data_IF_289770970450
#
_entry.id   IF_289770970450
#
_cell.length_a   1.000
_cell.length_b   1.000
_cell.length_c   1.000
_cell.angle_alpha   90.00
_cell.angle_beta   90.00
_cell.angle_gamma   90.00
#
_symmetry.space_group_name_H-M   'P 1'
#
loop_
_entity.id
_entity.type
_entity.pdbx_description
1 polymer ?
#
# COMPACT_ATOMS: atom_id res chain seq x y z
N UNK A 1 60.01 42.64 -29.35
CA UNK A 1 60.18 41.53 -28.74
C UNK A 1 58.70 41.90 -28.49
N UNK A 2 58.08 40.51 -28.75
CA UNK A 2 57.15 39.91 -29.18
C UNK A 2 56.71 38.78 -28.27
N UNK A 3 55.90 39.31 -27.14
CA UNK A 3 55.79 37.61 -26.24
C UNK A 3 54.79 36.96 -26.54
N UNK A 4 54.75 35.58 -26.95
CA UNK A 4 53.43 34.57 -27.32
C UNK A 4 52.98 34.28 -26.59
N UNK A 5 51.93 34.41 -25.86
CA UNK A 5 50.74 33.55 -25.00
C UNK A 5 50.33 32.34 -25.72
N UNK A 6 50.64 31.11 -25.04
CA UNK A 6 50.29 29.93 -25.17
C UNK A 6 49.09 29.77 -24.23
N UNK A 7 47.82 29.97 -25.18
CA UNK A 7 46.91 29.34 -24.59
C UNK A 7 46.38 27.77 -24.68
N UNK A 8 46.92 27.54 -23.34
CA UNK A 8 46.34 26.07 -23.10
C UNK A 8 44.95 26.03 -22.51
N UNK A 9 44.38 25.10 -23.52
CA UNK A 9 42.83 24.70 -23.74
C UNK A 9 43.16 23.24 -22.75
N UNK A 10 42.91 22.96 -21.52
CA UNK A 10 42.30 22.13 -20.47
C UNK A 10 40.57 21.84 -20.80
N UNK A 11 41.18 20.21 -21.39
CA UNK A 11 39.91 19.40 -21.67
C UNK A 11 39.46 19.20 -20.32
N UNK A 12 38.85 19.46 -20.08
CA UNK A 12 37.70 19.30 -18.83
C UNK A 12 36.62 17.84 -19.25
N UNK A 13 37.38 16.76 -18.97
CA UNK A 13 36.53 15.59 -18.89
C UNK A 13 34.98 15.84 -18.15
N UNK A 14 33.70 15.70 -18.17
CA UNK A 14 32.64 15.65 -17.38
C UNK A 14 32.84 14.16 -16.77
N UNK A 15 32.90 14.63 -15.68
CA UNK A 15 33.25 12.78 -14.63
C UNK A 15 31.94 12.56 -13.48
N UNK A 16 31.07 13.18 -14.45
CA UNK A 16 29.19 13.34 -13.76
C UNK A 16 28.65 11.94 -14.08
N UNK A 17 28.67 11.12 -14.76
CA UNK A 17 27.45 10.16 -15.51
C UNK A 17 27.76 8.67 -15.02
N UNK A 18 28.76 8.19 -13.68
CA UNK A 18 28.90 7.51 -13.14
C UNK A 18 28.33 6.59 -11.64
N UNK A 19 27.33 8.11 -11.41
CA UNK A 19 26.76 7.88 -10.31
C UNK A 19 25.30 7.42 -10.06
N UNK A 20 24.85 7.78 -11.40
CA UNK A 20 23.75 7.48 -11.52
C UNK A 20 23.19 5.92 -12.34
N UNK A 21 24.09 5.22 -12.60
CA UNK A 21 24.04 3.92 -13.51
C UNK A 21 23.84 3.05 -11.83
N UNK A 22 24.96 3.14 -11.24
CA UNK A 22 24.87 2.34 -9.92
C UNK A 22 23.61 2.27 -9.05
N UNK A 23 22.92 2.99 -8.82
CA UNK A 23 21.78 3.40 -8.39
C UNK A 23 20.24 2.67 -8.83
N UNK A 24 20.14 2.44 -10.00
CA UNK A 24 19.49 1.58 -11.17
C UNK A 24 19.85 0.51 -11.27
N UNK A 25 20.88 -0.03 -11.22
CA UNK A 25 20.99 -1.50 -11.35
C UNK A 25 20.98 -2.07 -9.79
N UNK A 26 21.04 -1.25 -8.83
CA UNK A 26 20.66 -2.18 -7.53
C UNK A 26 18.97 -2.35 -7.23
N UNK A 27 18.39 -1.27 -7.78
CA UNK A 27 16.91 -1.36 -7.93
C UNK A 27 16.72 -2.29 -8.66
N UNK A 28 16.74 -2.55 -9.96
CA UNK A 28 16.82 -3.67 -10.62
C UNK A 28 16.57 -4.85 -10.15
N UNK A 29 17.95 -5.26 -9.04
CA UNK A 29 18.28 -6.11 -8.97
C UNK A 29 17.54 -6.55 -7.86
N UNK A 30 17.17 -5.77 -7.11
CA UNK A 30 15.86 -6.11 -5.75
C UNK A 30 14.74 -6.32 -6.02
N UNK A 31 14.35 -5.76 -7.44
CA UNK A 31 12.89 -6.42 -7.95
C UNK A 31 12.87 -7.66 -8.28
N UNK A 32 13.72 -7.51 -9.18
CA UNK A 32 13.87 -9.34 -9.87
C UNK A 32 14.09 -10.28 -8.36
N UNK A 33 14.75 -9.79 -7.42
CA UNK A 33 15.00 -11.40 -6.54
C UNK A 33 13.84 -10.73 -5.42
N UNK A 34 13.26 -9.81 -5.36
CA UNK A 34 11.14 -9.80 -4.96
C UNK A 34 10.73 -10.67 -5.41
N UNK A 35 10.91 -10.67 -6.79
CA UNK A 35 9.54 -11.46 -7.62
C UNK A 35 10.42 -13.20 -7.76
N UNK A 36 10.98 -13.44 -7.21
CA UNK A 36 11.82 -14.63 -7.02
C UNK A 36 10.91 -15.37 -5.51
N UNK A 37 11.74 -14.36 -4.65
CA UNK A 37 11.16 -14.66 -3.19
C UNK A 37 9.67 -14.28 -2.96
N UNK A 38 9.06 -13.76 -4.05
CA UNK A 38 7.30 -14.08 -3.80
C UNK A 38 6.58 -15.30 -4.19
N UNK A 39 7.06 -16.23 -5.37
CA UNK A 39 6.66 -17.64 -5.63
C UNK A 39 6.31 -18.15 -4.51
N UNK A 40 6.93 -18.30 -3.52
CA UNK A 40 5.42 -19.10 -2.55
C UNK A 40 4.62 -18.35 -2.22
N UNK A 41 4.26 -16.88 -2.65
CA UNK A 41 3.20 -16.52 -2.09
C UNK A 41 1.83 -16.04 -3.00
N UNK A 42 2.48 -16.50 -4.24
CA UNK A 42 1.59 -16.52 -5.38
C UNK A 42 0.24 -17.30 -5.08
N UNK A 43 0.37 -18.36 -4.33
CA UNK A 43 -0.14 -19.52 -4.17
C UNK A 43 -1.97 -18.82 -3.37
N UNK A 44 -1.68 -17.93 -2.57
CA UNK A 44 -2.58 -17.58 -2.08
C UNK A 44 -3.02 -15.83 -2.60
N UNK A 45 -1.81 -15.27 -3.15
CA UNK A 45 -1.89 -13.51 -3.12
C UNK A 45 -1.92 -13.61 -4.45
N UNK A 46 -1.93 -14.58 -5.35
CA UNK A 46 -2.02 -14.38 -7.11
C UNK A 46 -0.52 -14.30 -7.74
N UNK A 47 -0.54 -14.21 -8.88
CA UNK A 47 0.97 -14.08 -9.42
C UNK A 47 0.67 -11.99 -9.77
N UNK A 48 0.05 -11.40 -9.93
CA UNK A 48 0.07 -10.32 -9.80
C UNK A 48 -0.18 -9.11 -8.48
N UNK A 49 -0.52 -10.16 -7.26
CA UNK A 49 -0.55 -9.78 -5.86
C UNK A 49 -2.07 -9.59 -5.82
N UNK A 50 -2.82 -9.55 -6.31
CA UNK A 50 -4.04 -8.54 -6.04
C UNK A 50 -5.19 -9.79 -5.57
N UNK A 51 -4.61 -10.39 -5.17
CA UNK A 51 -4.99 -11.65 -3.69
C UNK A 51 -6.32 -12.38 -4.35
N UNK A 52 -6.92 -13.12 -3.41
CA UNK A 52 -8.25 -13.90 -3.89
C UNK A 52 -9.71 -13.58 -4.50
N UNK A 53 -10.06 -14.27 -5.67
CA UNK A 53 -11.34 -13.39 -6.31
C UNK A 53 -12.54 -13.47 -5.44
N UNK A 54 -12.35 -14.35 -4.25
CA UNK A 54 -13.59 -13.96 -3.23
C UNK A 54 -13.00 -12.51 -2.62
N UNK A 55 -12.13 -12.12 -2.67
CA UNK A 55 -11.69 -11.23 -1.26
C UNK A 55 -11.00 -11.45 -0.35
N UNK A 56 -11.00 -12.73 0.37
CA UNK A 56 -10.75 -13.31 1.35
C UNK A 56 -9.06 -13.06 1.54
N UNK A 57 -8.46 -13.44 0.95
CA UNK A 57 -6.85 -12.82 0.33
C UNK A 57 -6.54 -11.27 0.12
N UNK A 58 -5.70 -10.78 1.01
CA UNK A 58 -5.60 -8.94 0.24
C UNK A 58 -4.66 -8.73 -0.51
N UNK A 59 -5.09 -7.92 -0.93
CA UNK A 59 -4.87 -7.09 -2.43
C UNK A 59 -3.28 -6.63 -1.74
N UNK A 60 -1.64 -7.22 -2.00
CA UNK A 60 -0.58 -6.34 -1.89
C UNK A 60 -0.14 -5.51 -3.02
N UNK A 61 -0.50 -5.38 -3.88
CA UNK A 61 0.27 -4.87 -5.36
C UNK A 61 0.00 -3.63 -4.79
N UNK A 62 1.00 -2.46 -5.14
CA UNK A 62 0.88 -0.96 -4.93
C UNK A 62 0.79 -0.27 -3.61
N UNK A 63 1.01 -1.65 -2.64
CA UNK A 63 0.90 -0.69 -1.21
C UNK A 63 2.21 -0.73 -1.03
N UNK A 64 2.68 0.61 0.12
CA UNK A 64 3.63 1.01 0.60
C UNK A 64 4.41 0.37 0.85
N UNK A 65 5.75 0.14 0.64
CA UNK A 65 7.08 -0.55 0.59
C UNK A 65 7.17 -0.14 2.39
N UNK A 66 7.39 0.44 3.01
CA UNK A 66 7.91 0.38 4.52
C UNK A 66 6.30 -0.29 5.44
N UNK A 67 5.57 -0.31 4.97
CA UNK A 67 4.22 -0.71 5.38
C UNK A 67 4.38 -2.41 4.96
N UNK A 68 4.87 -2.60 3.62
CA UNK A 68 4.76 -4.03 3.44
C UNK A 68 5.81 -4.59 4.41
N UNK A 69 7.11 -3.90 4.50
CA UNK A 69 8.21 -4.66 5.53
C UNK A 69 8.13 -4.39 7.35
N UNK A 70 7.03 -3.42 7.53
CA UNK A 70 6.25 -3.86 9.00
C UNK A 70 5.60 -4.66 9.08
N UNK A 71 4.46 -4.81 8.20
CA UNK A 71 4.15 -6.08 7.99
C UNK A 71 4.42 -7.54 7.98
N UNK A 72 5.11 -7.64 7.16
CA UNK A 72 5.95 -8.97 7.35
C UNK A 72 6.95 -8.90 8.24
N UNK A 73 7.66 -7.93 9.21
CA UNK A 73 8.30 -8.22 9.99
C UNK A 73 7.56 -8.73 11.48
N UNK A 74 5.98 -8.48 11.17
CA UNK A 74 5.25 -8.45 12.50
C UNK A 74 4.81 -9.87 12.35
N UNK A 75 4.34 -10.12 11.40
CA UNK A 75 4.11 -12.07 10.86
C UNK A 75 4.97 -12.51 11.46
N UNK A 76 6.21 -12.31 11.10
CA UNK A 76 7.99 -13.47 11.18
C UNK A 76 8.07 -13.61 12.79
N UNK A 77 7.52 -11.76 13.64
CA UNK A 77 7.46 -12.19 14.99
C UNK A 77 6.40 -12.50 15.79
N UNK A 78 5.24 -13.05 15.34
CA UNK A 78 3.90 -13.37 15.65
C UNK A 78 3.15 -12.04 16.17
N UNK A 79 3.64 -11.11 16.28
CA UNK A 79 3.20 -9.57 17.19
C UNK A 79 2.05 -9.49 15.96
N UNK A 80 1.42 -10.09 14.76
CA UNK A 80 0.82 -9.30 14.20
C UNK A 80 -0.03 -11.11 13.48
N UNK A 81 -1.17 -11.39 14.35
CA UNK A 81 -1.42 -12.83 14.30
C UNK A 81 -1.99 -13.41 12.90
N UNK A 82 -1.90 -14.26 12.19
CA UNK A 82 -2.74 -15.10 11.59
C UNK A 82 -1.76 -16.31 11.22
N UNK A 83 -2.18 -17.57 11.20
CA UNK A 83 -1.97 -18.71 11.59
C UNK A 83 -1.30 -18.93 10.02
N UNK A 84 -2.16 -18.99 9.09
CA UNK A 84 -1.61 -18.90 7.44
C UNK A 84 -0.44 -18.47 7.29
N UNK A 85 -0.56 -16.72 7.55
CA UNK A 85 1.07 -16.05 7.69
C UNK A 85 1.95 -16.33 8.25
N UNK A 86 1.97 -16.70 9.62
CA UNK A 86 2.57 -17.58 10.48
C UNK A 86 3.65 -18.48 9.51
N UNK A 87 2.59 -19.52 9.28
CA UNK A 87 3.30 -20.60 8.69
C UNK A 87 4.26 -20.66 7.85
N UNK A 88 3.82 -19.49 6.68
CA UNK A 88 4.40 -19.08 5.71
C UNK A 88 5.55 -18.43 6.00
N UNK A 89 6.16 -17.32 7.29
CA UNK A 89 7.07 -16.84 7.85
C UNK A 89 8.12 -17.79 8.53
N UNK A 90 7.70 -19.14 9.22
CA UNK A 90 8.39 -20.11 9.71
C UNK A 90 8.80 -21.45 8.40
N UNK A 91 8.35 -21.59 7.41
CA UNK A 91 8.64 -22.09 6.17
C UNK A 91 9.16 -21.79 5.62
N UNK A 92 9.43 -20.40 5.31
CA UNK A 92 9.70 -19.47 3.75
C UNK A 92 10.90 -18.34 3.91
N UNK A 93 10.85 -17.84 3.02
CA UNK A 93 11.75 -16.49 2.72
C UNK A 93 11.82 -15.39 3.23
N UNK A 94 10.64 -15.32 4.56
CA UNK A 94 11.22 -14.19 5.89
C UNK A 94 12.27 -14.51 6.54
N UNK A 95 13.40 -15.08 5.91
CA UNK A 95 14.35 -15.11 6.96
C UNK A 95 14.78 -14.26 7.56
N UNK A 96 15.59 -12.84 6.76
CA UNK A 96 16.16 -12.00 7.48
C UNK A 96 15.21 -10.44 6.55
N UNK A 97 15.96 -9.74 7.26
CA UNK A 97 15.18 -8.13 6.42
C UNK A 97 15.82 -8.00 5.29
N UNK A 98 16.86 -8.58 4.34
CA UNK A 98 16.96 -7.95 3.08
C UNK A 98 15.80 -9.00 2.44
N UNK A 99 15.40 -9.67 2.59
CA UNK A 99 14.12 -10.82 1.71
C UNK A 99 13.06 -9.82 1.99
N UNK A 100 12.67 -9.57 3.01
CA UNK A 100 11.57 -8.79 3.31
C UNK A 100 11.46 -7.24 2.58
N UNK A 101 13.12 -6.91 2.68
CA UNK A 101 13.04 -5.76 1.99
C UNK A 101 12.62 -5.60 0.10
N UNK A 102 13.14 -6.89 -0.59
CA UNK A 102 12.90 -7.48 -1.20
C UNK A 102 11.72 -7.49 -1.86
N UNK A 103 11.20 -8.28 -1.02
CA UNK A 103 9.69 -8.46 -1.19
C UNK A 103 9.06 -7.24 -1.21
N UNK A 104 9.05 -6.49 -0.42
CA UNK A 104 8.36 -5.12 -0.32
C UNK A 104 8.68 -3.75 -1.06
N UNK A 105 9.77 -4.38 -1.82
CA UNK A 105 10.65 -3.21 -3.09
C UNK A 105 9.55 -4.08 -4.26
N UNK A 106 9.59 -5.33 -4.33
CA UNK A 106 8.85 -5.31 -5.39
C UNK A 106 7.49 -5.18 -5.59
N UNK A 107 6.59 -6.03 -4.73
CA UNK A 107 5.01 -5.49 -4.14
C UNK A 107 4.90 -4.19 -4.67
N UNK A 108 5.53 -3.02 -3.98
CA UNK A 108 4.92 -1.55 -4.04
C UNK A 108 5.20 -0.88 -5.56
N UNK A 109 5.64 -1.82 -6.40
CA UNK A 109 5.78 -1.16 -7.88
C UNK A 109 5.19 -2.11 -8.49
N UNK A 110 3.99 -2.62 -8.23
CA UNK A 110 3.04 -4.07 -9.09
C UNK A 110 1.75 -2.68 -9.15
N UNK A 111 1.17 -2.70 -10.07
CA UNK A 111 -0.21 -1.95 -10.66
C UNK A 111 -1.31 -2.58 -9.68
N UNK A 112 -1.82 -1.77 -8.98
CA UNK A 112 -3.08 -1.91 -7.46
C UNK A 112 -3.99 -2.48 -8.60
N UNK A 113 -4.58 -3.55 -8.01
CA UNK A 113 -6.08 -4.06 -8.45
C UNK A 113 -6.72 -3.08 -8.97
N UNK A 114 -7.19 -3.27 -10.49
CA UNK A 114 -8.38 -2.38 -10.96
C UNK A 114 -9.67 -2.62 -10.15
N UNK A 115 -9.97 -3.91 -10.16
CA UNK A 115 -11.10 -4.20 -9.68
C UNK A 115 -11.83 -5.51 -8.30
N UNK A 116 -11.10 -4.33 -7.97
CA UNK A 116 -11.07 -5.31 -6.07
C UNK A 116 -12.99 -5.57 -6.09
N UNK A 117 -12.88 -6.81 -4.94
CA UNK A 117 -14.07 -7.22 -4.52
C UNK A 117 -14.54 -5.83 -3.58
N UNK A 118 -16.03 -5.74 -4.02
CA UNK A 118 -16.95 -4.22 -3.92
C UNK A 118 -18.04 -5.56 -2.57
N UNK A 119 -18.50 -4.37 -1.81
CA UNK A 119 -19.84 -4.85 -1.11
C UNK A 119 -20.71 -4.29 -1.49
N UNK A 120 -22.29 -4.31 -0.94
CA UNK A 120 -23.09 -4.63 -2.11
C UNK A 120 -23.78 -3.02 -2.83
N UNK A 121 -23.33 -2.29 -2.18
CA UNK A 121 -23.30 -0.36 -2.86
C UNK A 121 -24.66 -0.07 -1.74
N UNK A 122 -25.26 -0.06 -0.77
CA UNK A 122 -26.63 -0.23 -0.48
C UNK A 122 -25.87 1.12 0.06
N UNK A 123 -25.31 1.18 1.40
CA UNK A 123 -24.94 2.33 2.20
C UNK A 123 -23.71 3.29 1.94
N UNK A 124 -23.57 3.31 0.53
CA UNK A 124 -22.16 3.67 0.37
C UNK A 124 -22.08 5.65 0.86
N UNK A 125 -23.11 6.38 0.97
CA UNK A 125 -23.43 7.56 1.17
C UNK A 125 -22.95 8.05 3.18
N UNK A 126 -23.37 7.05 3.29
CA UNK A 126 -22.85 6.20 4.88
C UNK A 126 -21.51 6.33 5.09
N UNK A 127 -21.09 5.32 4.10
CA UNK A 127 -19.79 4.75 4.24
C UNK A 127 -18.67 6.67 4.10
N UNK A 128 -18.94 6.67 2.88
CA UNK A 128 -18.28 8.09 2.71
C UNK A 128 -18.48 9.35 3.42
N UNK A 129 -19.37 8.97 4.71
CA UNK A 129 -19.48 10.51 5.42
C UNK A 129 -18.37 9.98 6.26
N UNK A 130 -18.35 9.01 6.96
CA UNK A 130 -17.67 8.11 7.85
C UNK A 130 -16.17 8.23 7.66
N UNK A 131 -15.84 7.98 6.35
CA UNK A 131 -14.20 8.13 5.72
C UNK A 131 -13.93 9.53 6.15
N UNK A 132 -14.80 10.35 4.95
CA UNK A 132 -14.08 11.71 5.55
C UNK A 132 -14.00 12.30 6.43
N UNK A 133 -15.01 12.13 7.42
CA UNK A 133 -15.09 12.97 9.22
C UNK A 133 -13.94 12.05 10.13
N UNK A 134 -13.74 10.68 9.51
CA UNK A 134 -13.08 9.96 10.41
C UNK A 134 -11.88 9.42 10.04
N UNK A 135 -11.60 8.89 9.10
CA UNK A 135 -10.83 7.70 8.65
C UNK A 135 -9.33 8.85 7.11
N UNK A 136 -10.37 10.05 6.62
CA UNK A 136 -9.76 10.90 5.69
C UNK A 136 -8.39 11.84 5.86
N UNK A 137 -8.39 11.95 7.22
CA UNK A 137 -7.37 13.02 7.74
C UNK A 137 -5.94 11.68 8.22
N UNK A 138 -6.26 10.33 8.15
CA UNK A 138 -4.69 9.59 8.26
C UNK A 138 -4.61 8.84 6.96
N UNK A 139 -5.29 8.22 6.66
CA UNK A 139 -5.59 7.55 5.04
C UNK A 139 -5.54 8.16 3.82
N UNK A 140 -5.59 9.76 3.87
CA UNK A 140 -6.01 10.60 2.33
C UNK A 140 -7.44 10.59 2.48
N UNK A 141 -7.54 11.31 1.29
CA UNK A 141 -8.99 11.24 1.10
C UNK A 141 -9.56 10.60 0.12
N UNK A 142 -8.24 10.28 -0.71
CA UNK A 142 -8.12 9.17 -1.76
C UNK A 142 -7.86 7.74 -1.46
N UNK A 143 -7.19 7.56 -0.22
CA UNK A 143 -7.48 5.80 0.61
C UNK A 143 -5.85 5.94 0.15
N UNK A 144 -4.74 6.58 -0.12
CA UNK A 144 -3.71 6.02 -0.80
C UNK A 144 -2.55 6.59 0.42
N UNK A 145 -3.04 7.71 1.27
CA UNK A 145 -2.25 7.50 2.51
C UNK A 145 -0.92 8.30 2.13
N UNK A 146 -0.42 8.47 3.24
CA UNK A 146 1.15 8.92 3.25
C UNK A 146 1.99 7.98 3.96
N UNK A 147 3.02 7.50 2.78
CA UNK A 147 4.19 6.70 3.39
C UNK A 147 4.86 7.08 4.53
N UNK A 148 5.49 8.21 4.50
CA UNK A 148 6.27 8.19 5.42
C UNK A 148 5.71 7.99 6.41
N UNK A 149 4.35 7.63 7.51
CA UNK A 149 3.66 7.69 8.42
C UNK A 149 3.30 6.20 9.03
N UNK A 150 3.71 5.10 8.29
CA UNK A 150 3.74 3.99 8.29
C UNK A 150 1.97 3.64 8.37
N UNK A 151 0.91 4.67 7.29
CA UNK A 151 -0.25 4.90 7.12
C UNK A 151 -0.51 4.02 5.81
N UNK A 152 -1.12 2.55 5.88
CA UNK A 152 -1.19 1.58 4.88
C UNK A 152 -2.21 2.35 4.28
N UNK A 153 -2.04 2.47 2.33
CA UNK A 153 -2.84 2.78 1.31
C UNK A 153 -4.39 1.43 1.80
N UNK A 154 -5.40 2.28 1.45
CA UNK A 154 -6.50 1.00 1.91
C UNK A 154 -7.26 1.43 0.53
N UNK A 155 -7.21 2.12 -0.45
CA UNK A 155 -7.63 2.40 -1.56
C UNK A 155 -7.60 0.83 -2.30
N UNK A 156 -9.06 0.37 -3.25
CA UNK A 156 -8.94 -0.39 -4.03
C UNK A 156 -8.20 -2.19 -3.41
N UNK A 157 -8.55 -2.07 -1.59
CA UNK A 157 -8.66 -3.21 -1.34
C UNK A 157 -9.97 -4.05 -1.30
N UNK A 158 -9.63 -5.66 -0.94
CA UNK A 158 -11.52 -6.00 -1.38
C UNK A 158 -11.92 -5.84 0.11
N UNK A 159 -13.34 -5.86 0.04
CA UNK A 159 -14.16 -5.59 0.68
C UNK A 159 -13.85 -6.12 1.85
N UNK A 160 -14.42 -7.90 1.61
CA UNK A 160 -14.43 -8.53 2.52
C UNK A 160 -12.80 -8.58 3.85
N UNK A 161 -12.34 -8.23 2.74
CA UNK A 161 -10.58 -8.36 3.82
C UNK A 161 -10.57 -7.13 4.83
N UNK A 162 -10.51 -5.88 4.12
CA UNK A 162 -11.17 -4.74 4.40
C UNK A 162 -12.26 -4.81 5.78
N UNK A 163 -13.63 -5.39 5.39
CA UNK A 163 -14.38 -5.52 6.61
C UNK A 163 -13.71 -6.28 8.07
N UNK A 164 -12.94 -7.24 7.75
CA UNK A 164 -12.35 -8.15 8.64
C UNK A 164 -11.09 -7.10 9.44
N UNK A 165 -10.73 -6.35 9.11
CA UNK A 165 -9.37 -5.90 9.09
C UNK A 165 -9.89 -4.90 10.20
N UNK A 166 -10.99 -4.09 10.11
CA UNK A 166 -12.09 -3.41 10.84
C UNK A 166 -12.54 -4.15 11.91
N UNK A 167 -12.70 -4.68 12.08
CA UNK A 167 -12.73 -5.44 13.19
C UNK A 167 -11.87 -5.64 14.42
N UNK A 168 -11.08 -6.46 13.69
CA UNK A 168 -9.41 -6.89 14.23
C UNK A 168 -8.75 -5.75 14.93
N UNK A 169 -8.71 -4.50 14.24
CA UNK A 169 -8.69 -3.21 14.36
C UNK A 169 -10.03 -3.24 15.98
N UNK A 170 -10.81 -2.58 15.26
CA UNK A 170 -12.05 -2.44 16.62
C UNK A 170 -11.55 -3.49 18.07
N UNK A 171 -11.38 -4.49 17.82
CA UNK A 171 -10.91 -5.95 18.84
C UNK A 171 -9.68 -5.14 19.59
N UNK A 172 -8.96 -4.36 18.99
CA UNK A 172 -7.09 -4.17 19.62
C UNK A 172 -6.65 -4.89 18.95
N UNK A 173 -7.07 -6.30 18.16
CA UNK A 173 -5.96 -7.19 17.59
C UNK A 173 -5.11 -6.52 16.66
N UNK A 174 -5.73 -5.59 16.47
CA UNK A 174 -4.83 -4.94 14.95
C UNK A 174 -3.15 -4.47 15.35
N UNK A 175 -2.18 -5.09 14.89
CA UNK A 175 -0.54 -4.51 15.58
C UNK A 175 -0.53 -3.10 15.07
N UNK A 176 -0.17 -2.24 15.68
CA UNK A 176 0.02 -0.61 15.11
C UNK A 176 -1.09 0.12 15.00
N UNK A 177 -2.03 -0.96 15.05
CA UNK A 177 -3.28 0.17 15.18
C UNK A 177 -3.35 1.44 16.11
N UNK A 178 -3.38 2.77 16.01
CA UNK A 178 -3.32 3.94 16.92
C UNK A 178 -4.41 3.76 17.58
N UNK A 179 -4.74 4.11 18.91
CA UNK A 179 -5.89 4.15 19.91
C UNK A 179 -7.05 4.95 19.27
N UNK A 180 -6.92 6.23 18.61
CA UNK A 180 -7.80 7.22 17.84
C UNK A 180 -8.99 6.11 16.93
N UNK A 181 -8.18 5.23 16.22
CA UNK A 181 -8.31 4.20 15.56
C UNK A 181 -9.45 3.39 15.46
N UNK A 182 -8.77 2.61 16.57
CA UNK A 182 -9.20 1.42 17.33
C UNK A 182 -10.49 1.91 18.45
N UNK A 183 -10.43 3.17 19.07
CA UNK A 183 -11.49 3.87 19.45
C UNK A 183 -12.92 4.30 18.46
N UNK A 184 -12.46 4.67 17.26
CA UNK A 184 -13.71 5.36 16.56
C UNK A 184 -14.71 4.15 16.05
N UNK A 185 -13.18 2.95 15.86
CA UNK A 185 -14.22 1.54 15.06
C UNK A 185 -14.58 1.02 15.93
N UNK A 186 -14.53 0.83 17.25
CA UNK A 186 -15.36 -0.15 18.47
C UNK A 186 -16.61 0.64 18.07
N UNK A 187 -16.62 1.73 18.47
CA UNK A 187 -17.91 2.51 18.05
C UNK A 187 -18.52 2.57 17.55
N UNK A 188 -18.32 1.99 16.00
CA UNK A 188 -19.43 2.00 15.15
C UNK A 188 -19.90 0.79 14.97
N UNK A 189 -21.12 0.78 14.92
CA UNK A 189 -21.82 -0.54 14.69
C UNK A 189 -21.99 -1.17 13.24
N UNK A 190 -21.96 -2.55 13.42
CA UNK A 190 -21.93 -3.75 12.30
C UNK A 190 -22.44 -3.22 10.94
N UNK A 191 -23.35 -2.20 10.79
CA UNK A 191 -24.01 -1.57 9.62
C UNK A 191 -23.52 -0.38 8.88
N UNK A 192 -22.45 0.37 9.65
CA UNK A 192 -21.59 1.51 9.72
C UNK A 192 -20.32 1.31 9.47
N UNK A 193 -19.90 -0.01 9.71
CA UNK A 193 -18.34 -0.67 9.41
C UNK A 193 -18.66 -1.46 7.83
N UNK A 194 -19.35 -2.10 7.78
CA UNK A 194 -20.01 -2.49 6.46
C UNK A 194 -19.90 -0.95 5.10
N UNK A 195 -20.62 -0.30 5.88
CA UNK A 195 -21.04 0.65 4.74
C UNK A 195 -19.44 1.29 4.02
N UNK A 196 -18.34 1.67 5.79
CA UNK A 196 -17.40 1.99 5.39
C UNK A 196 -16.15 1.41 4.62
N UNK A 197 -16.45 0.09 4.99
CA UNK A 197 -15.72 -0.91 4.25
C UNK A 197 -15.89 -1.39 2.70
N UNK A 198 -17.58 -1.20 2.05
CA UNK A 198 -17.55 -0.88 1.00
C UNK A 198 -17.44 0.52 0.52
N UNK A 199 -17.26 1.54 0.70
CA UNK A 199 -16.87 2.47 0.41
C UNK A 199 -15.43 2.54 0.10
N UNK A 200 -14.32 2.02 1.05
CA UNK A 200 -13.14 2.15 0.79
C UNK A 200 -12.75 1.58 -0.50
N UNK A 201 -13.22 0.09 -0.42
CA UNK A 201 -13.24 -1.10 -1.50
C UNK A 201 -13.32 -0.20 -3.29
N UNK A 202 -14.10 0.78 -3.42
CA UNK A 202 -14.36 1.62 -4.36
C UNK A 202 -13.08 2.75 -4.37
N UNK A 203 -12.34 3.44 -3.30
CA UNK A 203 -12.16 4.74 -3.53
C UNK A 203 -10.77 4.69 -4.90
N UNK A 204 -10.20 3.47 -5.23
CA UNK A 204 -9.43 3.37 -6.24
C UNK A 204 -9.86 3.16 -7.71
N UNK A 205 -11.01 3.32 -8.29
CA UNK A 205 -11.60 3.61 -8.77
C UNK A 205 -12.67 4.79 -9.19
N UNK A 206 -13.24 5.48 -8.12
CA UNK A 206 -13.89 7.02 -8.10
C UNK A 206 -12.95 7.87 -8.83
N UNK A 207 -13.61 8.03 -10.09
CA UNK A 207 -13.68 9.36 -10.43
C UNK A 207 -14.49 10.14 -9.24
N UNK A 208 -14.25 11.16 -9.17
CA UNK A 208 -15.00 11.73 -8.08
C UNK A 208 -16.37 11.79 -8.23
N UNK A 209 -17.16 11.19 -7.23
CA UNK A 209 -18.28 11.43 -7.56
C UNK A 209 -18.70 12.81 -7.41
N UNK A 210 -18.89 13.08 -9.09
CA UNK A 210 -18.97 14.84 -9.03
C UNK A 210 -20.64 14.51 -8.82
N UNK A 211 -20.92 14.95 -7.55
CA UNK A 211 -22.27 15.63 -6.97
C UNK A 211 -23.00 16.45 -8.46
N UNK A 212 -23.65 15.64 -8.97
CA UNK A 212 -24.55 16.24 -9.64
C UNK A 212 -25.61 16.91 -9.20
N UNK A 213 -25.60 17.21 -8.32
CA UNK A 213 -26.45 18.59 -7.30
C UNK A 213 -25.70 19.67 -6.28
N UNK A 214 -24.41 20.02 -7.24
CA UNK A 214 -23.57 20.77 -6.29
C UNK A 214 -24.06 22.26 -7.83
N UNK A 215 -24.71 23.27 -6.81
CA UNK A 215 -25.12 23.88 -7.72
C UNK A 215 -24.05 25.02 -8.30
N UNK A 216 -22.61 25.13 -7.73
CA UNK A 216 -21.64 25.84 -7.82
C UNK A 216 -20.30 25.23 -8.56
N UNK A 217 -20.10 24.27 -9.59
CA UNK A 217 -19.35 23.89 -10.76
C UNK A 217 -18.97 24.97 -11.44
N UNK A 218 -18.48 26.03 -11.06
CA UNK A 218 -17.66 26.90 -12.03
C UNK A 218 -16.54 26.03 -12.82
N UNK A 219 -17.12 26.19 -14.04
CA UNK A 219 -15.84 25.58 -14.82
C UNK A 219 -15.06 26.33 -15.47
N UNK A 220 -13.32 26.29 -15.73
CA UNK A 220 -12.61 27.00 -15.93
C UNK A 220 -12.59 27.50 -17.59
#
# INVERSE_FOLDING_TARGET
MRIGYRRFRGRILPAVLALGSLSAAHAVAHASEGSRLYAPCVVCHQPNAWGSPDGAIPNLAGQQKRYLEKQLALFRTGARASTAMQLVAEHSTFGDQGHITAIATYLSRLDANPNPVKGSGEHLRVGQELYTHICGACHGYDGLANAANLVPRIAGQHYPYLRRQIDVAADLHRALAPPEMTGALRAMPDSEKDALADYISRLANSEPLLDSHSPNAVRP
#
